data_IF_739541056448
#
_entry.id   IF_739541056448
#
_cell.length_a   1.000
_cell.length_b   1.000
_cell.length_c   1.000
_cell.angle_alpha   90.00
_cell.angle_beta   90.00
_cell.angle_gamma   90.00
#
_symmetry.space_group_name_H-M   'P 1'
#
loop_
_entity.id
_entity.type
_entity.pdbx_description
1 polymer ?
#
# COMPACT_ATOMS: atom_id res chain seq x y z
N UNK A 1 -60.89 3.13 -36.48
CA UNK A 1 -60.30 4.15 -35.67
C UNK A 1 -59.07 3.36 -34.74
N UNK A 2 -58.11 3.75 -34.74
CA UNK A 2 -57.02 2.88 -33.54
C UNK A 2 -57.26 4.06 -32.53
N UNK A 3 -57.21 3.21 -31.02
CA UNK A 3 -57.58 3.60 -30.02
C UNK A 3 -56.28 4.68 -29.11
N UNK A 4 -56.64 5.95 -29.62
CA UNK A 4 -55.42 6.67 -29.16
C UNK A 4 -55.72 6.45 -28.12
N UNK A 5 -57.04 6.85 -27.24
CA UNK A 5 -56.81 6.69 -25.57
C UNK A 5 -55.94 5.55 -24.73
N UNK A 6 -56.22 4.17 -24.82
CA UNK A 6 -55.20 3.29 -24.60
C UNK A 6 -53.82 3.50 -24.45
N UNK A 7 -53.27 4.03 -25.96
CA UNK A 7 -51.73 4.15 -25.80
C UNK A 7 -51.91 5.32 -24.90
N UNK A 8 -52.58 6.67 -25.11
CA UNK A 8 -51.89 7.91 -23.97
C UNK A 8 -52.15 7.28 -22.27
N UNK A 9 -52.63 6.22 -22.05
CA UNK A 9 -52.88 6.14 -20.47
C UNK A 9 -51.20 5.17 -20.39
N UNK A 10 -51.47 4.29 -21.17
CA UNK A 10 -49.87 3.54 -21.36
C UNK A 10 -48.39 4.13 -21.08
N UNK A 11 -48.91 5.69 -21.85
CA UNK A 11 -47.71 6.38 -21.70
C UNK A 11 -47.79 7.69 -20.75
N UNK A 12 -48.63 7.72 -20.24
CA UNK A 12 -48.66 7.99 -18.90
C UNK A 12 -48.06 7.58 -17.44
N UNK A 13 -48.60 6.52 -17.28
CA UNK A 13 -48.59 5.09 -16.47
C UNK A 13 -46.81 4.93 -16.36
N UNK A 14 -46.31 4.49 -17.44
CA UNK A 14 -44.91 4.39 -17.54
C UNK A 14 -44.27 5.54 -17.39
N UNK A 15 -44.90 6.97 -17.26
CA UNK A 15 -43.62 7.95 -17.31
C UNK A 15 -43.96 8.15 -15.88
N UNK A 16 -44.81 7.71 -15.27
CA UNK A 16 -45.25 7.86 -13.83
C UNK A 16 -44.12 6.77 -12.91
N UNK A 17 -44.20 5.64 -13.31
CA UNK A 17 -42.98 4.52 -12.48
C UNK A 17 -42.07 5.41 -12.56
N UNK A 18 -41.31 5.47 -14.18
CA UNK A 18 -40.14 6.36 -14.55
C UNK A 18 -39.64 7.17 -13.63
N UNK A 19 -41.06 7.99 -12.74
CA UNK A 19 -40.53 9.35 -11.78
C UNK A 19 -40.16 9.18 -10.72
N UNK A 20 -40.97 8.25 -10.25
CA UNK A 20 -41.36 7.03 -9.03
C UNK A 20 -39.74 6.59 -8.67
N UNK A 21 -39.20 5.84 -10.11
CA UNK A 21 -38.06 5.38 -9.91
C UNK A 21 -37.01 5.96 -9.54
N UNK A 22 -37.07 7.41 -10.38
CA UNK A 22 -35.79 8.55 -10.60
C UNK A 22 -36.06 9.06 -9.11
N UNK A 23 -37.18 9.20 -8.21
CA UNK A 23 -37.23 10.34 -7.17
C UNK A 23 -36.55 9.10 -6.24
N UNK A 24 -36.98 8.14 -5.86
CA UNK A 24 -36.33 6.93 -5.52
C UNK A 24 -34.78 6.91 -5.63
N UNK A 25 -34.39 7.08 -6.61
CA UNK A 25 -32.97 6.95 -7.05
C UNK A 25 -32.29 8.08 -6.12
N UNK A 26 -33.01 9.13 -6.39
CA UNK A 26 -32.64 10.96 -5.88
C UNK A 26 -32.00 10.64 -4.58
N UNK A 27 -33.42 10.31 -3.50
CA UNK A 27 -33.83 9.70 -2.22
C UNK A 27 -32.40 9.11 -2.30
N UNK A 28 -32.17 7.92 -2.34
CA UNK A 28 -30.88 7.09 -2.06
C UNK A 28 -29.88 7.68 -1.98
N UNK A 29 -29.47 8.25 -3.13
CA UNK A 29 -28.21 9.09 -3.69
C UNK A 29 -27.88 10.55 -2.37
N UNK A 30 -29.05 11.19 -2.19
CA UNK A 30 -29.21 12.07 -0.89
C UNK A 30 -28.45 11.45 0.34
N UNK A 31 -29.10 10.35 0.70
CA UNK A 31 -28.78 10.08 2.16
C UNK A 31 -27.47 9.06 1.70
N UNK A 32 -27.13 8.95 0.40
CA UNK A 32 -25.42 8.11 0.78
C UNK A 32 -24.60 9.38 0.40
N UNK A 33 -25.12 10.66 0.01
CA UNK A 33 -24.11 11.76 0.24
C UNK A 33 -24.30 12.28 1.81
N UNK A 34 -24.80 12.08 2.53
CA UNK A 34 -25.23 12.42 4.31
C UNK A 34 -24.24 11.63 4.72
N UNK A 35 -24.21 10.16 4.50
CA UNK A 35 -23.31 9.29 4.86
C UNK A 35 -21.48 9.24 4.47
N UNK A 36 -21.40 9.98 3.22
CA UNK A 36 -20.61 10.33 2.68
C UNK A 36 -19.62 11.32 3.60
N UNK A 37 -20.63 12.33 3.88
CA UNK A 37 -20.33 13.59 4.94
C UNK A 37 -19.97 13.08 6.06
N UNK A 38 -20.94 12.45 6.76
CA UNK A 38 -20.42 12.45 8.22
C UNK A 38 -19.12 11.09 8.54
N UNK A 39 -19.20 10.15 7.17
CA UNK A 39 -17.55 9.68 7.29
C UNK A 39 -16.51 10.53 7.12
N UNK A 40 -16.93 11.50 6.13
CA UNK A 40 -15.16 12.38 6.17
C UNK A 40 -15.25 13.27 7.67
N UNK A 41 -16.33 13.51 7.98
CA UNK A 41 -15.82 13.90 9.96
C UNK A 41 -15.28 13.37 10.72
N UNK A 42 -15.88 11.67 10.59
CA UNK A 42 -15.21 11.11 11.19
C UNK A 42 -13.45 11.20 11.29
N UNK A 43 -13.53 10.48 9.85
CA UNK A 43 -11.95 10.50 9.62
C UNK A 43 -11.50 11.87 9.85
N UNK A 44 -11.67 12.99 9.95
CA UNK A 44 -11.12 13.93 10.78
C UNK A 44 -11.05 14.02 12.09
N UNK A 45 -12.05 13.64 12.40
CA UNK A 45 -11.69 13.13 13.95
C UNK A 45 -10.78 12.33 14.41
N UNK A 46 -10.26 11.32 13.72
CA UNK A 46 -9.86 9.72 13.62
C UNK A 46 -8.26 10.54 13.48
N UNK A 47 -7.85 11.75 12.76
CA UNK A 47 -6.47 11.72 12.85
C UNK A 47 -5.78 11.74 13.41
N UNK A 48 -5.81 12.79 14.68
CA UNK A 48 -4.94 12.50 15.82
C UNK A 48 -4.59 10.95 16.33
N UNK A 49 -5.81 10.23 16.80
CA UNK A 49 -5.59 8.77 16.64
C UNK A 49 -4.44 8.27 16.17
N UNK A 50 -5.26 8.30 14.75
CA UNK A 50 -4.38 7.14 13.71
C UNK A 50 -3.02 7.46 14.04
N UNK A 51 -2.37 9.08 13.76
CA UNK A 51 -0.77 9.46 14.23
C UNK A 51 -0.48 8.80 15.62
N UNK A 52 -1.17 9.17 16.14
CA UNK A 52 -0.51 8.43 17.88
C UNK A 52 -0.23 6.90 17.58
N UNK A 53 -1.34 5.96 17.07
CA UNK A 53 -1.46 4.83 17.02
C UNK A 53 -0.44 4.44 16.44
N UNK A 54 0.26 4.66 15.11
CA UNK A 54 1.31 4.62 13.99
C UNK A 54 2.64 5.09 15.11
N UNK A 55 2.85 6.25 15.54
CA UNK A 55 3.93 6.47 16.57
C UNK A 55 4.44 5.67 17.69
N UNK A 56 3.34 4.84 17.94
CA UNK A 56 3.60 4.35 19.19
C UNK A 56 3.95 2.81 18.75
N UNK A 57 3.38 2.39 17.36
CA UNK A 57 3.53 1.20 16.80
C UNK A 57 4.58 0.94 16.14
N UNK A 58 5.41 1.74 15.56
CA UNK A 58 6.80 1.54 15.04
C UNK A 58 7.73 1.02 15.45
N UNK A 59 8.44 1.16 17.12
CA UNK A 59 8.89 0.50 17.35
C UNK A 59 8.34 -0.57 17.82
N UNK A 60 7.15 -1.07 17.86
CA UNK A 60 6.62 -2.34 17.93
C UNK A 60 6.97 -3.24 17.06
N UNK A 61 6.68 -2.67 16.19
CA UNK A 61 7.12 -3.32 14.28
C UNK A 61 8.41 -3.40 14.11
N UNK A 62 9.36 -2.48 14.36
CA UNK A 62 10.20 -2.51 13.83
C UNK A 62 11.52 -2.59 15.31
N UNK A 63 11.35 -3.97 15.70
CA UNK A 63 11.99 -4.70 16.81
C UNK A 63 13.73 -4.62 16.88
N UNK A 64 14.25 -4.47 15.85
CA UNK A 64 15.65 -4.49 15.17
C UNK A 64 16.45 -2.88 15.38
N UNK A 65 17.05 -2.42 16.39
CA UNK A 65 17.54 -0.93 16.55
C UNK A 65 19.10 -0.83 16.05
N UNK A 66 19.86 -1.90 15.23
CA UNK A 66 21.32 -1.99 15.06
C UNK A 66 21.05 -1.22 13.66
N UNK A 67 22.18 -0.61 13.78
CA UNK A 67 22.21 0.21 12.00
C UNK A 67 22.15 -1.02 10.72
N UNK A 68 22.45 -0.06 9.48
CA UNK A 68 21.91 -0.95 8.52
C UNK A 68 23.40 -1.98 8.23
N UNK A 69 24.63 -1.90 8.57
CA UNK A 69 25.37 -2.99 8.31
C UNK A 69 25.32 -4.13 9.67
N UNK A 70 25.12 -3.93 10.97
CA UNK A 70 24.67 -4.65 11.44
C UNK A 70 23.93 -5.43 11.62
N UNK A 71 22.46 -5.00 10.93
CA UNK A 71 21.82 -6.12 10.36
C UNK A 71 21.59 -6.39 8.80
N UNK A 72 22.56 -6.24 8.42
CA UNK A 72 23.27 -7.33 7.29
C UNK A 72 23.89 -8.09 7.48
N UNK A 73 24.88 -7.99 8.66
CA UNK A 73 25.60 -9.18 8.95
C UNK A 73 25.05 -10.01 9.77
N UNK A 74 23.99 -9.93 11.10
CA UNK A 74 22.98 -9.91 11.26
C UNK A 74 22.21 -11.10 10.53
N UNK A 75 21.86 -10.73 9.27
CA UNK A 75 21.07 -11.55 8.35
C UNK A 75 21.94 -12.39 7.65
N UNK A 76 22.98 -12.02 7.27
CA UNK A 76 24.09 -12.98 6.44
C UNK A 76 24.27 -13.79 7.74
N UNK A 77 24.76 -13.45 8.53
CA UNK A 77 24.69 -15.02 9.99
C UNK A 77 24.08 -15.63 9.57
N UNK A 78 22.68 -15.71 9.60
CA UNK A 78 21.62 -16.43 9.67
C UNK A 78 20.53 -16.96 8.52
N UNK A 79 19.27 -15.73 8.32
CA UNK A 79 18.30 -15.92 7.58
C UNK A 79 19.38 -16.08 5.70
N UNK A 80 20.09 -15.34 5.57
CA UNK A 80 20.71 -15.26 4.16
C UNK A 80 22.09 -16.26 4.51
N UNK A 81 22.59 -17.13 5.06
CA UNK A 81 23.69 -17.89 5.60
C UNK A 81 23.30 -19.03 4.00
N UNK A 82 24.04 -19.68 3.67
CA UNK A 82 23.74 -20.68 2.62
C UNK A 82 22.47 -21.95 3.09
N UNK A 83 22.68 -21.94 4.19
CA UNK A 83 21.32 -23.01 5.16
C UNK A 83 20.68 -22.40 5.18
N UNK A 84 20.64 -21.15 5.17
CA UNK A 84 19.14 -20.13 5.12
C UNK A 84 18.59 -20.15 3.74
N UNK A 85 18.97 -19.88 2.79
CA UNK A 85 18.79 -20.01 1.49
C UNK A 85 18.00 -21.01 1.09
N UNK A 86 18.67 -21.91 1.30
CA UNK A 86 18.45 -23.57 0.82
C UNK A 86 17.53 -24.24 1.79
N UNK A 87 17.07 -23.79 2.97
CA UNK A 87 15.74 -24.09 3.59
C UNK A 87 14.85 -23.43 2.15
N UNK A 88 14.46 -22.40 1.40
CA UNK A 88 13.73 -22.08 0.91
C UNK A 88 12.72 -21.53 1.71
N UNK A 89 12.81 -20.36 2.59
CA UNK A 89 12.05 -20.28 3.42
C UNK A 89 12.68 -18.37 3.16
N UNK A 90 11.64 -17.26 2.68
CA UNK A 90 11.79 -16.11 3.05
C UNK A 90 12.03 -15.42 4.21
N UNK A 91 13.15 -14.24 4.34
CA UNK A 91 13.08 -14.01 5.39
C UNK A 91 11.90 -13.48 6.31
N UNK A 92 11.53 -13.78 7.41
CA UNK A 92 10.37 -13.64 8.32
C UNK A 92 10.39 -12.44 8.96
N UNK A 93 11.77 -11.68 9.39
CA UNK A 93 11.43 -10.58 9.93
C UNK A 93 10.88 -9.82 8.72
N UNK A 94 11.45 -9.93 7.20
CA UNK A 94 10.83 -8.78 6.36
C UNK A 94 9.68 -9.38 5.86
N UNK A 95 9.05 -10.62 5.98
CA UNK A 95 7.90 -10.91 5.35
C UNK A 95 6.52 -10.30 6.47
N UNK A 96 7.29 -10.48 7.73
CA UNK A 96 5.88 -10.35 9.30
C UNK A 96 6.04 -8.51 9.07
N UNK A 97 7.08 -7.52 8.93
CA UNK A 97 6.97 -5.94 8.56
C UNK A 97 6.28 -6.11 7.75
N UNK A 98 6.83 -6.53 6.14
CA UNK A 98 6.03 -5.96 4.94
C UNK A 98 4.38 -6.07 4.88
N UNK A 99 3.84 -7.34 5.88
CA UNK A 99 2.44 -7.38 6.35
C UNK A 99 1.67 -6.35 6.87
N UNK A 100 2.26 -6.35 7.61
CA UNK A 100 1.88 -4.93 8.45
C UNK A 100 2.31 -3.81 8.34
N UNK A 101 3.39 -2.97 7.11
CA UNK A 101 3.38 -2.28 6.27
C UNK A 101 2.06 -2.20 5.50
N UNK A 102 2.11 -2.72 4.40
CA UNK A 102 1.22 -2.86 3.54
C UNK A 102 -0.35 -3.30 4.12
N UNK A 103 -0.88 -2.82 5.04
CA UNK A 103 -2.18 -3.30 5.73
C UNK A 103 -2.61 -1.25 6.48
N UNK A 104 -1.24 -1.10 6.37
CA UNK A 104 -1.63 0.64 6.89
C UNK A 104 -1.54 1.15 5.49
N UNK A 105 -0.80 0.70 4.58
CA UNK A 105 -1.27 1.58 3.05
C UNK A 105 -2.40 1.36 2.54
N UNK A 106 -3.03 0.45 2.79
CA UNK A 106 -3.82 -0.11 2.25
C UNK A 106 -5.21 0.72 3.50
N UNK A 107 -5.13 0.55 4.41
CA UNK A 107 -5.78 1.60 5.65
C UNK A 107 -5.75 3.15 5.04
N UNK A 108 -5.14 3.27 5.02
CA UNK A 108 -4.30 5.00 4.38
C UNK A 108 -5.20 5.17 2.78
N UNK A 109 -5.23 4.13 2.18
CA UNK A 109 -5.83 4.78 0.74
C UNK A 109 -7.09 4.81 0.68
N UNK A 110 -7.85 3.80 1.65
CA UNK A 110 -9.36 3.90 1.61
C UNK A 110 -9.74 4.96 2.88
N UNK A 111 -9.01 5.36 3.82
CA UNK A 111 -9.38 6.72 4.42
C UNK A 111 -8.79 8.20 3.90
N UNK A 112 -7.98 8.38 2.68
CA UNK A 112 -7.44 9.69 2.20
C UNK A 112 -8.52 9.42 1.05
N UNK A 113 -9.06 8.29 0.25
CA UNK A 113 -9.47 8.63 -0.72
C UNK A 113 -11.54 9.17 -0.31
N UNK A 114 -11.79 8.25 1.21
CA UNK A 114 -12.73 9.10 1.88
C UNK A 114 -13.09 10.24 1.91
N UNK A 115 -11.54 10.79 2.41
CA UNK A 115 -11.32 12.19 2.81
C UNK A 115 -11.53 13.21 1.72
N UNK A 116 -10.53 12.40 0.01
CA UNK A 116 -10.80 13.46 -0.59
C UNK A 116 -12.14 13.71 -1.48
N UNK A 117 -13.09 12.54 -1.28
CA UNK A 117 -14.56 12.16 -1.67
C UNK A 117 -15.25 13.57 -0.81
N UNK A 118 -14.96 13.53 0.60
CA UNK A 118 -15.63 14.41 1.57
C UNK A 118 -15.03 16.12 0.67
N UNK A 119 -13.77 16.37 0.61
CA UNK A 119 -13.70 17.80 0.30
C UNK A 119 -14.05 17.84 -1.51
N UNK A 120 -13.85 17.20 -2.08
CA UNK A 120 -14.83 17.13 -3.34
C UNK A 120 -16.77 17.38 -3.08
N UNK A 121 -17.06 16.95 -2.81
CA UNK A 121 -18.71 17.10 -1.98
C UNK A 121 -19.08 18.63 -1.57
N UNK A 122 -17.84 19.16 -0.86
CA UNK A 122 -17.82 20.66 -0.46
C UNK A 122 -17.70 21.66 -1.59
N UNK A 123 -17.28 21.44 -2.45
CA UNK A 123 -16.87 22.31 -3.32
C UNK A 123 -18.02 22.44 -4.01
N UNK A 124 -18.43 24.14 -3.96
CA UNK A 124 -19.96 24.94 -4.59
C UNK A 124 -19.58 24.98 -6.26
N UNK A 125 -21.11 25.50 -6.17
CA UNK A 125 -21.32 26.10 -7.87
C UNK A 125 -20.05 26.97 -8.18
N UNK A 126 -19.58 26.85 -9.46
CA UNK A 126 -18.76 28.10 -9.87
C UNK A 126 -19.59 29.38 -9.43
N UNK A 127 -18.87 30.13 -9.38
CA UNK A 127 -19.37 31.70 -9.16
C UNK A 127 -18.12 32.43 -9.38
N UNK A 128 -18.28 34.27 -9.93
CA UNK A 128 -17.37 35.17 -10.55
C UNK A 128 -17.51 35.73 -9.12
N UNK A 129 -15.75 35.85 -8.66
CA UNK A 129 -15.41 36.00 -7.29
C UNK A 129 -15.63 35.36 -6.22
N UNK A 130 -15.05 35.71 -4.88
CA UNK A 130 -15.25 35.20 -3.61
C UNK A 130 -14.77 33.37 -3.84
N UNK A 131 -13.71 33.14 -4.34
CA UNK A 131 -12.78 31.62 -4.71
C UNK A 131 -12.28 31.51 -3.69
N UNK A 132 -11.02 32.57 -2.51
CA UNK A 132 -10.18 31.69 -1.71
C UNK A 132 -10.25 30.55 -1.75
N UNK A 133 -11.41 30.18 -0.64
CA UNK A 133 -11.78 28.86 0.46
C UNK A 133 -12.11 27.96 -0.98
N UNK A 134 -12.21 28.31 -1.96
CA UNK A 134 -12.44 27.11 -3.28
C UNK A 134 -10.69 26.81 -3.80
N UNK A 135 -9.86 27.70 -4.04
CA UNK A 135 -8.64 27.59 -3.65
C UNK A 135 -7.99 26.80 -2.79
N UNK A 136 -8.15 26.84 -2.00
CA UNK A 136 -7.91 26.57 -0.39
C UNK A 136 -8.39 24.97 -0.46
N UNK A 137 -9.69 24.75 -1.11
CA UNK A 137 -10.11 22.98 -1.53
C UNK A 137 -9.35 22.36 -2.53
N UNK A 138 -8.93 23.23 -3.16
CA UNK A 138 -8.44 22.44 -4.82
C UNK A 138 -6.72 22.34 -4.57
N UNK A 139 -6.05 23.21 -3.40
CA UNK A 139 -4.99 22.67 -3.18
C UNK A 139 -4.58 21.49 -2.56
N UNK A 140 -5.77 21.57 -1.06
CA UNK A 140 -6.16 20.57 -0.45
C UNK A 140 -6.60 18.88 -0.93
N UNK A 141 -6.89 19.20 -2.01
CA UNK A 141 -7.83 17.87 -2.60
C UNK A 141 -6.74 17.51 -4.00
N UNK A 142 -5.55 18.41 -4.06
CA UNK A 142 -4.53 18.22 -5.45
C UNK A 142 -3.79 17.69 -4.12
N UNK A 143 -3.27 18.02 -2.97
CA UNK A 143 -2.07 16.89 -1.84
C UNK A 143 -2.87 15.72 -1.21
N UNK A 144 -4.18 15.82 -1.28
CA UNK A 144 -5.05 13.97 -1.25
C UNK A 144 -4.83 12.99 -2.57
N UNK A 145 -4.74 13.87 -3.50
CA UNK A 145 -4.32 12.91 -4.76
C UNK A 145 -3.17 12.71 -4.88
N UNK A 146 -1.98 13.36 -4.60
CA UNK A 146 -0.73 13.26 -4.57
C UNK A 146 -0.35 12.02 -3.46
N UNK A 147 -0.62 12.45 -2.10
CA UNK A 147 -0.51 11.35 -1.29
C UNK A 147 -1.16 9.79 -2.06
N UNK A 148 -2.49 9.45 -2.27
CA UNK A 148 -3.16 8.30 -2.91
C UNK A 148 -2.39 7.55 -4.23
N UNK A 149 -2.06 8.52 -4.79
CA UNK A 149 -0.74 8.04 -5.45
C UNK A 149 0.48 7.47 -5.12
N UNK A 150 0.88 8.40 -4.14
CA UNK A 150 2.40 7.41 -3.57
C UNK A 150 2.54 6.65 -2.82
N UNK A 151 0.58 5.95 -2.63
CA UNK A 151 0.54 4.56 -1.57
C UNK A 151 0.48 3.70 -2.59
N UNK A 152 -0.06 4.13 -3.77
CA UNK A 152 -0.45 3.23 -4.90
C UNK A 152 1.44 2.78 -4.88
N UNK A 153 2.10 3.39 -5.71
CA UNK A 153 3.10 3.51 -6.35
C UNK A 153 4.23 3.04 -5.19
N UNK A 154 4.10 3.23 -3.71
CA UNK A 154 4.81 2.39 -2.79
C UNK A 154 4.37 1.08 -2.60
N UNK A 155 3.10 0.72 -2.34
CA UNK A 155 2.75 -0.98 -2.67
C UNK A 155 3.12 -1.59 -3.58
N UNK A 156 3.29 -0.53 -4.56
CA UNK A 156 3.74 -1.37 -6.50
C UNK A 156 5.10 -1.58 -6.05
N UNK A 157 6.18 -0.85 -5.81
CA UNK A 157 7.32 -0.90 -5.35
C UNK A 157 7.52 -2.49 -4.50
N UNK A 158 7.15 -1.90 -3.27
CA UNK A 158 7.37 -2.97 -2.02
C UNK A 158 6.73 -4.59 -2.99
N UNK A 159 5.87 -4.65 -3.82
CA UNK A 159 5.72 -6.01 -4.42
C UNK A 159 7.00 -6.83 -4.78
N UNK A 160 7.68 -6.12 -5.38
CA UNK A 160 8.74 -6.22 -6.15
C UNK A 160 10.07 -7.02 -5.57
N UNK A 161 9.72 -6.85 -4.11
CA UNK A 161 10.60 -7.67 -2.66
C UNK A 161 11.23 -8.96 -3.19
N UNK A 162 9.76 -9.60 -3.24
CA UNK A 162 9.93 -11.06 -3.31
C UNK A 162 10.63 -11.80 -4.91
N UNK A 163 10.70 -10.95 -5.77
CA UNK A 163 11.05 -10.98 -7.35
C UNK A 163 12.52 -11.03 -7.28
N UNK A 164 12.86 -9.75 -6.79
CA UNK A 164 14.35 -9.35 -6.83
C UNK A 164 14.98 -10.02 -6.04
N UNK A 165 14.74 -10.72 -4.77
CA UNK A 165 15.33 -11.72 -3.83
C UNK A 165 15.47 -12.82 -4.42
N UNK A 166 14.21 -13.24 -5.26
CA UNK A 166 14.60 -14.69 -6.15
C UNK A 166 15.46 -14.58 -7.29
N UNK A 167 15.69 -14.09 -7.68
CA UNK A 167 16.28 -13.39 -9.32
C UNK A 167 18.05 -13.32 -8.52
N UNK A 168 18.42 -12.95 -6.96
CA UNK A 168 19.41 -13.21 -6.76
C UNK A 168 19.72 -13.94 -6.05
N UNK A 169 18.70 -15.03 -5.67
CA UNK A 169 19.25 -16.60 -4.97
C UNK A 169 19.46 -17.57 -6.12
N UNK A 170 18.63 -17.28 -7.90
CA UNK A 170 18.80 -18.04 -8.57
C UNK A 170 20.04 -17.73 -9.44
N UNK A 171 20.95 -16.82 -9.36
CA UNK A 171 22.25 -16.55 -9.36
C UNK A 171 23.74 -17.45 -8.64
N UNK A 172 22.58 -18.08 -7.65
CA UNK A 172 23.57 -18.60 -6.30
C UNK A 172 23.19 -20.30 -7.19
N UNK A 173 24.34 -20.56 -7.95
CA UNK A 173 24.51 -21.43 -8.35
C UNK A 173 24.97 -22.70 -7.05
N UNK A 174 24.39 -22.87 -6.34
CA UNK A 174 24.32 -24.47 -4.89
C UNK A 174 25.07 -25.95 -5.58
N UNK A 175 24.90 -25.87 -7.05
CA UNK A 175 25.12 -27.44 -7.67
C UNK A 175 26.79 -27.36 -7.30
N UNK A 176 26.84 -28.76 -6.80
CA UNK A 176 28.24 -29.47 -6.56
C UNK A 176 28.74 -29.88 -8.03
N UNK A 177 29.19 -28.78 -8.40
CA UNK A 177 29.59 -29.99 -9.89
C UNK A 177 30.25 -31.61 -9.13
N UNK A 178 29.54 -32.24 -9.64
CA UNK A 178 29.72 -33.78 -9.81
C UNK A 178 30.97 -34.02 -10.55
N UNK A 179 32.45 -34.34 -10.28
CA UNK A 179 32.94 -34.77 -11.36
C UNK A 179 33.10 -36.21 -11.03
N UNK A 180 32.47 -36.92 -11.86
CA UNK A 180 32.57 -38.33 -12.48
C UNK A 180 34.15 -38.60 -12.84
N UNK A 181 34.73 -39.72 -11.95
CA UNK A 181 36.00 -40.06 -12.65
C UNK A 181 35.72 -41.78 -12.55
N UNK A 182 35.65 -41.99 -14.03
CA UNK A 182 35.43 -43.54 -14.03
C UNK A 182 37.32 -43.77 -14.50
N UNK A 183 37.50 -44.82 -13.37
CA UNK A 183 39.03 -45.75 -13.48
C UNK A 183 38.81 -47.25 -13.92
N UNK A 184 39.79 -47.56 -15.25
CA UNK A 184 39.45 -48.87 -15.65
C UNK A 184 40.92 -49.49 -14.86
N UNK A 185 40.42 -50.86 -14.48
CA UNK A 185 41.88 -51.35 -14.20
C UNK A 185 41.51 -53.05 -14.61
N UNK A 186 42.66 -53.37 -15.78
CA UNK A 186 42.50 -54.31 -16.29
C UNK A 186 43.58 -55.20 -15.60
N UNK A 187 43.33 -56.51 -15.26
CA UNK A 187 44.01 -57.48 -14.71
C UNK A 187 43.73 -59.00 -15.48
N UNK A 188 43.82 -59.41 -16.33
CA UNK A 188 44.21 -61.40 -16.86
C UNK A 188 42.70 -61.56 -16.52
N UNK A 189 42.05 -61.27 -17.56
CA UNK A 189 40.65 -61.68 -17.77
C UNK A 189 39.21 -61.47 -17.23
N UNK A 190 39.52 -59.91 -16.00
CA UNK A 190 38.59 -59.12 -15.54
C UNK A 190 38.60 -58.03 -15.79
N UNK A 191 37.65 -56.97 -16.33
CA UNK A 191 37.54 -55.38 -16.16
C UNK A 191 36.77 -55.34 -14.85
N UNK A 192 37.75 -54.44 -14.24
CA UNK A 192 36.86 -53.88 -13.21
C UNK A 192 36.44 -52.17 -13.46
N UNK A 193 35.54 -52.10 -13.07
CA UNK A 193 35.14 -50.23 -13.06
C UNK A 193 34.89 -49.81 -11.79
N UNK A 194 35.70 -48.62 -11.62
CA UNK A 194 35.62 -48.35 -10.00
C UNK A 194 35.20 -46.67 -10.53
N UNK A 195 33.78 -46.17 -9.90
CA UNK A 195 33.50 -44.90 -10.28
C UNK A 195 33.65 -44.06 -8.99
N UNK A 196 34.62 -43.23 -9.08
CA UNK A 196 34.81 -42.27 -7.75
C UNK A 196 33.88 -40.76 -8.39
N UNK A 197 33.50 -40.31 -7.25
CA UNK A 197 32.66 -39.10 -7.42
C UNK A 197 32.91 -38.09 -6.12
N UNK A 198 33.71 -36.88 -7.07
CA UNK A 198 34.38 -35.71 -6.48
C UNK A 198 33.17 -34.68 -6.35
N UNK A 199 32.51 -33.97 -5.24
CA UNK A 199 31.87 -32.74 -5.40
C UNK A 199 33.27 -31.72 -5.06
N UNK A 200 32.83 -30.77 -6.14
CA UNK A 200 34.10 -30.19 -6.52
C UNK A 200 33.00 -28.55 -5.86
N UNK A 201 33.32 -27.72 -4.36
CA UNK A 201 33.07 -26.59 -4.37
C UNK A 201 33.10 -25.82 -5.41
N UNK A 202 32.34 -25.41 -6.14
CA UNK A 202 33.37 -24.10 -7.45
C UNK A 202 31.83 -22.90 -7.59
N UNK A 203 31.90 -21.87 -6.38
CA UNK A 203 30.95 -20.76 -7.32
C UNK A 203 32.35 -19.57 -6.50
N UNK A 204 33.07 -19.36 -7.30
CA UNK A 204 33.72 -18.07 -6.75
C UNK A 204 32.86 -16.63 -6.06
N UNK A 205 31.57 -16.20 -6.93
CA UNK A 205 30.70 -15.53 -6.56
C UNK A 205 29.83 -15.53 -5.27
N UNK A 206 29.72 -16.93 -4.55
CA UNK A 206 28.86 -17.53 -3.54
C UNK A 206 28.83 -16.23 -2.83
N UNK A 207 29.78 -15.89 -1.89
CA UNK A 207 30.20 -15.09 -0.74
C UNK A 207 30.04 -13.65 -1.18
N UNK A 208 29.92 -13.43 -2.01
CA UNK A 208 29.45 -11.77 -2.94
C UNK A 208 27.76 -12.09 -3.04
N UNK A 209 27.28 -12.71 -3.30
CA UNK A 209 25.82 -13.41 -3.73
C UNK A 209 25.18 -13.24 -2.49
N UNK A 210 25.91 -14.29 -1.01
CA UNK A 210 24.95 -13.91 0.06
C UNK A 210 25.21 -12.83 0.96
N UNK A 211 26.16 -12.34 0.73
CA UNK A 211 25.96 -10.54 1.03
C UNK A 211 25.02 -9.48 0.07
N UNK A 212 25.17 -9.99 -0.55
CA UNK A 212 24.09 -8.92 -1.17
C UNK A 212 22.59 -9.57 -1.23
N UNK A 213 21.86 -10.83 -1.50
CA UNK A 213 20.95 -11.42 -0.41
C UNK A 213 20.67 -10.25 0.72
N UNK A 214 22.15 -10.30 1.82
CA UNK A 214 21.22 -9.51 3.24
C UNK A 214 21.88 -8.44 3.10
N UNK A 215 22.47 -7.71 2.82
CA UNK A 215 22.21 -6.50 1.97
C UNK A 215 20.94 -5.92 1.53
N UNK A 216 20.14 -6.78 0.78
CA UNK A 216 18.72 -6.30 0.12
C UNK A 216 17.92 -6.42 0.94
N UNK A 217 17.61 -7.14 1.96
CA UNK A 217 17.21 -7.82 3.12
C UNK A 217 17.28 -6.84 4.19
N UNK A 218 18.52 -6.27 4.17
CA UNK A 218 18.67 -4.89 5.74
C UNK A 218 17.96 -3.70 4.61
N UNK A 219 18.24 -3.36 3.47
CA UNK A 219 17.58 -2.20 3.01
C UNK A 219 16.22 -2.45 3.17
N UNK A 220 15.67 -3.48 2.20
CA UNK A 220 14.20 -3.65 2.55
C UNK A 220 13.78 -3.05 3.75
N UNK A 221 14.41 -3.51 5.04
CA UNK A 221 13.92 -3.61 6.69
C UNK A 221 13.80 -1.83 6.97
N UNK A 222 14.65 -0.92 6.49
CA UNK A 222 14.59 0.12 6.69
C UNK A 222 14.33 0.83 5.51
N UNK A 223 14.05 0.52 4.42
CA UNK A 223 12.75 1.56 3.46
C UNK A 223 11.14 1.18 4.15
N UNK A 224 10.96 0.06 4.51
CA UNK A 224 9.29 -0.30 5.28
C UNK A 224 9.31 0.81 6.50
N UNK A 225 10.44 0.92 7.11
CA UNK A 225 10.30 1.68 8.41
C UNK A 225 10.64 3.52 7.87
N UNK A 226 11.03 3.77 6.83
CA UNK A 226 11.30 5.08 6.54
C UNK A 226 9.42 5.11 5.61
N UNK A 227 8.94 4.25 5.23
CA UNK A 227 7.55 4.31 4.83
C UNK A 227 6.80 4.55 6.00
N UNK A 228 6.52 4.03 6.47
CA UNK A 228 5.71 3.97 7.76
C UNK A 228 5.97 4.87 8.63
N UNK A 229 7.16 6.02 8.60
CA UNK A 229 7.33 6.99 9.42
C UNK A 229 6.66 8.20 8.30
N UNK A 230 6.77 8.02 6.85
CA UNK A 230 6.21 8.91 5.80
C UNK A 230 4.75 9.01 5.90
N UNK A 231 4.08 7.83 6.23
CA UNK A 231 2.89 7.39 6.50
C UNK A 231 2.20 8.51 7.93
N UNK A 232 3.05 8.65 8.55
CA UNK A 232 3.18 8.85 9.99
C UNK A 232 2.91 11.21 9.66
N UNK A 233 4.05 10.92 8.62
CA UNK A 233 4.17 12.39 7.56
C UNK A 233 2.98 12.81 7.30
N UNK A 234 2.00 12.31 6.63
CA UNK A 234 1.24 12.23 5.61
C UNK A 234 -0.23 12.34 6.70
N UNK A 235 0.11 11.85 7.92
CA UNK A 235 -1.61 12.03 8.54
C UNK A 235 -1.48 13.27 8.94
N UNK A 236 -0.15 13.75 9.90
CA UNK A 236 0.12 14.82 10.53
C UNK A 236 -0.20 16.08 9.58
N UNK A 237 0.38 15.85 8.37
CA UNK A 237 0.21 17.28 7.36
C UNK A 237 -1.39 17.48 7.16
N UNK A 238 -2.18 15.92 6.88
CA UNK A 238 -3.44 16.15 6.47
C UNK A 238 -4.47 16.90 7.99
N UNK A 239 -3.78 16.15 9.18
CA UNK A 239 -4.46 17.02 10.60
C UNK A 239 -3.96 18.46 10.75
N UNK A 240 -3.24 18.66 10.27
CA UNK A 240 -2.63 20.19 10.42
C UNK A 240 -3.40 21.22 9.54
N UNK A 241 -3.17 20.47 8.26
CA UNK A 241 -3.56 21.31 7.08
C UNK A 241 -5.92 21.29 7.10
N UNK A 242 -6.47 20.67 7.75
CA UNK A 242 -7.53 20.82 8.42
C UNK A 242 -8.11 21.40 9.45
N UNK A 243 -6.79 21.08 10.74
CA UNK A 243 -7.28 21.88 12.07
C UNK A 243 -7.07 23.44 11.11
N UNK A 244 -6.25 24.17 10.38
CA UNK A 244 -6.04 25.23 10.13
C UNK A 244 -6.94 25.88 9.13
N UNK A 245 -7.64 25.24 8.18
CA UNK A 245 -7.94 25.40 6.96
C UNK A 245 -9.73 24.85 6.94
N UNK A 246 -10.28 24.15 8.35
CA UNK A 246 -11.20 23.66 8.54
C UNK A 246 -12.70 24.30 7.86
N UNK A 247 -12.86 25.50 8.60
CA UNK A 247 -14.13 26.69 7.68
C UNK A 247 -13.95 26.56 6.09
N UNK A 248 -12.81 26.47 5.42
CA UNK A 248 -12.72 26.97 4.00
C UNK A 248 -12.67 25.19 3.64
N UNK A 249 -12.06 24.52 4.20
CA UNK A 249 -12.81 23.00 3.75
C UNK A 249 -14.26 22.60 3.66
N UNK A 250 -14.91 23.06 4.42
CA UNK A 250 -16.44 22.58 5.10
C UNK A 250 -17.35 23.70 3.73
N UNK A 251 -17.11 25.16 4.20
CA UNK A 251 -17.65 26.46 3.94
C UNK A 251 -16.77 27.02 3.49
N UNK A 252 -16.12 26.79 1.68
CA UNK A 252 -15.48 28.14 1.02
C UNK A 252 -15.67 29.47 0.95
N UNK A 253 -17.27 29.26 1.18
CA UNK A 253 -17.50 30.74 1.51
C UNK A 253 -18.40 31.41 2.10
N UNK A 254 -17.88 31.09 3.35
CA UNK A 254 -18.40 31.16 4.64
C UNK A 254 -19.55 30.61 4.98
N UNK A 255 -20.18 30.23 5.87
CA UNK A 255 -21.02 29.69 6.35
C UNK A 255 -22.41 30.79 5.73
N UNK A 256 -23.34 29.86 5.43
CA UNK A 256 -24.75 30.88 4.92
C UNK A 256 -25.04 30.97 6.30
N UNK A 257 -26.09 32.58 6.37
CA UNK A 257 -27.09 32.02 8.00
C UNK A 257 -28.00 31.25 8.06
N UNK A 258 -28.27 30.21 7.64
CA UNK A 258 -29.08 29.09 7.63
C UNK A 258 -28.34 27.91 8.10
N UNK A 259 -26.65 27.63 8.53
CA UNK A 259 -26.49 26.80 9.29
C UNK A 259 -25.65 27.14 10.58
N UNK A 260 -26.57 27.46 11.24
CA UNK A 260 -25.66 27.45 12.62
C UNK A 260 -26.01 26.63 13.30
N UNK A 261 -25.07 25.02 13.68
CA UNK A 261 -24.58 24.36 14.64
C UNK A 261 -23.48 24.79 15.56
N UNK A 262 -23.89 25.04 16.78
CA UNK A 262 -23.00 25.26 17.57
C UNK A 262 -22.29 23.76 17.65
N UNK A 263 -20.91 23.71 18.35
CA UNK A 263 -20.17 22.62 18.65
C UNK A 263 -19.07 23.20 19.40
N UNK A 264 -19.24 23.20 20.65
CA UNK A 264 -18.41 23.23 21.76
C UNK A 264 -17.68 21.74 21.40
#
# INVERSE_FOLDING_TARGET
>A
MVDHTVSKKRRLSNGMLRKDAAAHTQERLEELIKRFDAVGESIIQELPALILDLEERVPKVFTRTEDIVELEDAFAKKECSSEGIQSGKPNPVIVEVSRIVTKEFDRASDKLSRLQRYVLMHVPREEDGNNFGVEVQAQFNGKLGEYLKWCDDTQDENKVYHQARAEIIRQMDFERAVEEKETMCEKEDKVTKSKATKSVENVPQLGDLLSYVARHDALQYFTLKNELQELISMYLHCYMYVKHNYEKIRWPRGKSDGMNMQMY
#
